data_IF_388351220428
#
_entry.id   IF_388351220428
#
_cell.length_a   1.000
_cell.length_b   1.000
_cell.length_c   1.000
_cell.angle_alpha   90.00
_cell.angle_beta   90.00
_cell.angle_gamma   90.00
#
_symmetry.space_group_name_H-M   'P 1'
#
loop_
_entity.id
_entity.type
_entity.pdbx_description
1 polymer ?
#
# COMPACT_ATOMS: atom_id res chain seq x y z
N UNK A 1 2.55 10.29 11.23
CA UNK A 1 1.79 9.89 11.47
C UNK A 1 0.18 9.33 11.35
N UNK A 2 0.31 8.00 11.19
CA UNK A 2 -0.85 7.31 10.77
C UNK A 2 -1.73 7.16 12.45
N UNK A 3 -2.76 7.50 12.52
CA UNK A 3 -3.40 7.69 14.03
C UNK A 3 -4.74 6.29 14.07
N UNK A 4 -3.70 5.01 14.05
CA UNK A 4 -4.74 3.92 14.09
C UNK A 4 -4.28 3.97 15.77
N UNK A 5 -5.89 2.92 16.14
CA UNK A 5 -5.93 2.43 17.46
C UNK A 5 -5.06 1.91 18.24
N UNK A 6 -3.80 1.22 17.58
CA UNK A 6 -2.52 0.73 18.54
C UNK A 6 -0.88 1.63 17.66
N UNK A 7 0.03 1.04 18.77
CA UNK A 7 1.33 1.85 18.01
C UNK A 7 1.83 1.52 17.09
N UNK A 8 1.73 2.17 16.25
CA UNK A 8 2.73 2.03 14.72
C UNK A 8 3.86 3.05 14.70
N UNK A 9 4.72 2.36 13.88
CA UNK A 9 6.10 3.01 13.33
C UNK A 9 5.87 3.90 12.84
N UNK A 10 6.52 5.44 12.55
CA UNK A 10 6.08 6.30 11.48
C UNK A 10 6.90 6.04 10.24
N UNK A 11 6.51 5.95 8.99
CA UNK A 11 7.53 6.50 8.18
C UNK A 11 8.22 8.02 8.27
N UNK A 12 9.40 7.67 7.31
CA UNK A 12 10.56 9.08 7.54
C UNK A 12 10.88 9.12 6.39
N UNK A 13 10.52 10.65 5.66
CA UNK A 13 11.21 11.15 4.72
C UNK A 13 11.74 12.60 5.06
N UNK A 14 12.97 12.97 4.66
CA UNK A 14 13.71 14.29 4.82
C UNK A 14 13.05 15.56 4.37
N UNK A 15 13.22 16.48 5.13
CA UNK A 15 12.46 17.53 4.70
C UNK A 15 12.84 17.92 3.33
N UNK A 16 11.77 18.41 2.53
CA UNK A 16 11.67 19.06 1.09
C UNK A 16 12.74 19.97 1.11
N UNK A 17 13.45 20.60 2.22
CA UNK A 17 14.31 22.69 1.96
C UNK A 17 15.43 22.00 2.39
N UNK A 18 15.82 20.40 2.35
CA UNK A 18 17.39 20.00 2.97
C UNK A 18 17.49 19.31 1.81
N UNK A 19 16.36 19.20 0.37
CA UNK A 19 17.08 18.09 -0.43
C UNK A 19 17.20 19.01 -1.41
N UNK A 20 18.00 18.28 -2.26
CA UNK A 20 18.81 18.94 -4.05
C UNK A 20 17.61 18.91 -4.64
N UNK A 21 17.46 19.02 -5.62
CA UNK A 21 16.58 18.72 -6.99
C UNK A 21 16.67 17.38 -7.52
N UNK A 22 18.07 16.91 -7.59
CA UNK A 22 18.33 15.45 -7.54
C UNK A 22 18.03 14.55 -6.12
N UNK A 23 18.38 14.51 -5.22
CA UNK A 23 17.66 14.28 -4.28
C UNK A 23 16.14 13.85 -4.14
N UNK A 24 15.34 14.92 -4.65
CA UNK A 24 14.20 15.29 -4.66
C UNK A 24 13.62 14.28 -6.08
N UNK A 25 13.99 14.15 -6.97
CA UNK A 25 13.56 13.10 -8.01
C UNK A 25 13.91 11.60 -7.42
N UNK A 26 15.17 11.34 -7.01
CA UNK A 26 15.67 10.20 -6.11
C UNK A 26 14.35 9.79 -5.29
N UNK A 27 14.01 10.76 -4.22
CA UNK A 27 13.12 10.26 -3.17
C UNK A 27 11.66 10.16 -3.87
N UNK A 28 11.30 10.87 -4.82
CA UNK A 28 10.16 10.41 -5.54
C UNK A 28 10.06 9.37 -6.39
N UNK A 29 11.15 8.51 -6.55
CA UNK A 29 11.36 6.95 -7.00
C UNK A 29 10.56 6.09 -5.96
N UNK A 30 11.11 6.48 -4.47
CA UNK A 30 10.86 5.75 -3.66
C UNK A 30 12.59 5.51 -3.02
N UNK A 31 13.56 5.80 -3.64
CA UNK A 31 15.06 5.44 -3.33
C UNK A 31 15.31 6.49 -2.28
N UNK A 32 16.18 5.88 -1.14
CA UNK A 32 16.61 6.70 -0.16
C UNK A 32 17.68 7.75 -0.78
N UNK A 33 17.90 8.90 -0.19
CA UNK A 33 18.84 10.38 -0.29
C UNK A 33 20.29 9.52 0.63
N UNK A 34 20.96 9.18 0.38
CA UNK A 34 21.81 8.69 1.62
C UNK A 34 22.62 9.62 2.10
N UNK A 35 22.54 10.86 1.80
CA UNK A 35 23.49 11.43 2.65
C UNK A 35 23.12 12.48 3.78
N UNK A 36 21.47 12.65 4.14
CA UNK A 36 21.27 13.08 5.22
C UNK A 36 20.86 12.32 6.67
N UNK A 37 21.67 13.30 7.38
CA UNK A 37 21.92 12.41 8.59
C UNK A 37 20.85 11.68 9.66
N UNK A 38 19.54 12.58 9.26
CA UNK A 38 18.49 12.27 10.25
C UNK A 38 17.13 12.89 9.34
N UNK A 39 16.02 12.57 9.22
CA UNK A 39 16.00 10.87 9.05
C UNK A 39 16.67 10.77 7.62
N UNK A 40 17.12 9.82 7.71
CA UNK A 40 17.49 8.70 6.09
C UNK A 40 16.32 8.43 5.84
N UNK A 41 15.96 8.72 4.53
CA UNK A 41 14.67 8.71 4.34
C UNK A 41 14.70 8.69 2.40
N UNK A 42 13.58 8.05 1.85
CA UNK A 42 11.92 7.90 2.05
C UNK A 42 12.73 6.41 2.58
N UNK A 43 11.82 6.12 4.11
CA UNK A 43 11.54 4.82 4.49
C UNK A 43 9.77 4.96 4.77
N UNK A 44 9.00 3.99 3.94
CA UNK A 44 7.96 4.02 4.36
C UNK A 44 7.77 2.47 5.25
N UNK A 45 6.60 2.59 6.17
CA UNK A 45 6.12 1.09 6.49
C UNK A 45 5.01 0.36 5.84
N UNK A 46 5.14 -1.01 5.59
CA UNK A 46 4.17 -1.58 4.97
C UNK A 46 2.45 -1.06 4.91
N UNK A 47 2.15 -0.38 6.25
CA UNK A 47 0.62 -0.10 6.82
C UNK A 47 0.52 1.29 6.16
N UNK A 48 1.78 2.11 5.73
CA UNK A 48 1.52 3.49 4.89
C UNK A 48 1.23 2.99 3.36
N UNK A 49 2.03 2.21 2.92
CA UNK A 49 2.11 1.64 2.00
C UNK A 49 0.57 1.00 1.16
N UNK A 50 0.11 0.93 2.14
CA UNK A 50 -1.17 -0.05 2.08
C UNK A 50 -2.84 1.37 2.06
N UNK A 51 -2.18 2.23 3.09
CA UNK A 51 -2.73 3.16 2.69
C UNK A 51 -2.60 4.45 1.56
N UNK A 52 -1.40 4.45 0.76
CA UNK A 52 -0.79 5.08 0.04
C UNK A 52 -1.97 4.22 -1.10
N UNK A 53 -2.32 3.21 -1.51
CA UNK A 53 -2.44 1.84 -2.21
C UNK A 53 -4.33 2.31 -2.32
N UNK A 54 -4.36 2.53 -1.14
CA UNK A 54 -6.41 2.61 -0.88
C UNK A 54 -6.39 4.39 -1.43
N UNK A 55 -5.53 4.95 -0.96
CA UNK A 55 -5.63 6.67 -1.51
C UNK A 55 -5.85 6.31 -2.80
N UNK A 56 -5.13 5.93 -3.44
CA UNK A 56 -5.01 6.06 -5.00
C UNK A 56 -6.62 5.52 -5.76
N UNK A 57 -6.92 4.11 -5.02
CA UNK A 57 -8.30 3.39 -5.27
C UNK A 57 -9.18 4.54 -4.90
N UNK A 58 -9.66 5.14 -4.22
CA UNK A 58 -10.80 6.07 -3.29
C UNK A 58 -10.10 7.91 -3.96
N UNK A 59 -9.89 7.90 -5.20
CA UNK A 59 -10.05 9.26 -5.89
C UNK A 59 -8.87 10.08 -5.35
N UNK A 60 -7.95 9.32 -4.69
CA UNK A 60 -6.72 10.58 -3.83
C UNK A 60 -6.97 10.82 -2.49
N UNK A 61 -7.96 10.33 -2.02
CA UNK A 61 -8.46 10.43 -0.84
C UNK A 61 -7.75 9.61 -0.05
N UNK A 62 -6.86 9.89 1.03
CA UNK A 62 -6.44 8.70 1.94
C UNK A 62 -7.42 8.93 3.31
N UNK A 63 -7.58 7.64 3.99
CA UNK A 63 -8.14 7.26 4.77
C UNK A 63 -7.21 6.90 6.40
N UNK A 64 -7.45 7.06 7.43
CA UNK A 64 -6.90 6.71 8.24
C UNK A 64 -7.28 5.19 8.85
N UNK A 65 -6.48 4.17 8.65
CA UNK A 65 -6.96 2.94 9.29
C UNK A 65 -7.28 2.62 11.00
N UNK A 66 -7.98 1.48 10.63
CA UNK A 66 -8.11 1.22 12.16
C UNK A 66 -8.74 -0.52 12.21
N UNK A 67 -8.42 -1.15 13.60
CA UNK A 67 -8.52 -2.29 13.16
C UNK A 67 -9.49 -2.52 14.38
N UNK A 68 -10.18 -2.08 15.17
CA UNK A 68 -10.86 -2.03 15.81
C UNK A 68 -12.28 -1.29 15.59
N UNK A 69 -13.57 -2.28 14.62
CA UNK A 69 -14.32 -1.63 13.95
C UNK A 69 -15.52 -0.76 15.31
N UNK A 70 -15.44 -2.21 16.37
CA UNK A 70 -16.84 -2.04 17.71
C UNK A 70 -16.58 -2.72 19.03
N UNK A 71 -17.27 -2.29 19.81
CA UNK A 71 -16.65 -2.78 20.74
C UNK A 71 -18.62 -3.09 21.77
N UNK A 72 -18.53 -4.68 22.03
CA UNK A 72 -19.49 -5.23 22.02
C UNK A 72 -19.79 -5.16 24.06
N UNK A 73 -20.74 -4.97 24.51
CA UNK A 73 -21.22 -5.40 25.91
C UNK A 73 -21.08 -6.76 25.92
N UNK A 74 -21.22 -7.44 27.46
CA UNK A 74 -21.32 -8.69 27.67
C UNK A 74 -22.36 -9.74 27.25
N UNK A 75 -23.67 -8.27 26.76
CA UNK A 75 -24.74 -9.00 26.25
C UNK A 75 -24.76 -9.17 24.81
N UNK A 76 -23.57 -8.41 24.11
CA UNK A 76 -23.99 -8.72 22.65
C UNK A 76 -24.42 -6.75 21.96
N UNK A 77 -24.35 -5.80 23.23
CA UNK A 77 -24.77 -4.68 22.19
C UNK A 77 -23.61 -3.75 22.08
N UNK A 78 -23.87 -3.01 20.97
CA UNK A 78 -22.75 -2.45 21.07
C UNK A 78 -22.57 -1.39 21.64
N UNK A 79 -21.33 -0.75 22.74
CA UNK A 79 -21.06 -0.27 23.34
C UNK A 79 -20.89 1.30 22.88
N UNK A 80 -19.30 0.82 21.16
CA UNK A 80 -19.35 2.03 20.49
C UNK A 80 -18.70 1.28 19.12
N UNK A 81 -18.73 1.89 18.35
CA UNK A 81 -18.40 2.23 17.09
C UNK A 81 -17.74 3.14 16.22
N UNK A 82 -16.58 2.57 15.70
CA UNK A 82 -15.15 3.53 14.75
C UNK A 82 -16.10 4.39 13.87
N UNK A 83 -15.85 5.11 13.51
CA UNK A 83 -16.29 5.69 11.91
C UNK A 83 -15.35 5.96 11.17
N UNK A 84 -15.27 5.87 9.97
CA UNK A 84 -14.16 6.48 9.39
C UNK A 84 -13.84 7.85 9.19
N UNK A 85 -12.52 7.66 9.51
CA UNK A 85 -11.81 9.35 9.20
C UNK A 85 -10.80 9.74 7.83
N UNK A 86 -11.58 10.43 7.32
CA UNK A 86 -10.71 10.87 6.02
C UNK A 86 -9.32 11.62 6.39
N UNK A 87 -8.22 11.90 6.08
CA UNK A 87 -6.86 12.21 6.32
C UNK A 87 -6.70 13.42 5.37
N UNK A 88 -7.67 13.09 4.34
CA UNK A 88 -7.70 14.44 3.71
C UNK A 88 -7.40 14.21 1.95
N UNK A 89 -7.32 14.81 1.01
CA UNK A 89 -6.89 14.59 -0.48
C UNK A 89 -5.43 14.71 -0.52
N UNK A 90 -4.51 13.65 -0.44
CA UNK A 90 -3.47 13.43 -0.70
C UNK A 90 -2.95 13.49 -1.91
N UNK A 91 -3.47 13.33 -2.65
CA UNK A 91 -3.29 13.85 -4.92
C UNK A 91 -4.43 13.78 -5.09
N UNK A 92 -4.49 14.81 -6.38
CA UNK A 92 -5.59 15.39 -7.08
C UNK A 92 -5.92 14.27 -7.70
N UNK A 93 -8.21 13.90 -7.83
CA UNK A 93 -8.72 13.44 -8.78
C UNK A 93 -7.68 12.81 -9.52
N UNK A 94 -7.68 13.51 -10.36
CA UNK A 94 -6.85 13.24 -12.13
C UNK A 94 -5.53 12.48 -11.83
N UNK A 95 -4.55 13.01 -10.70
CA UNK A 95 -3.56 12.29 -10.75
C UNK A 95 -3.89 11.09 -10.01
N UNK A 96 -4.98 10.84 -8.79
CA UNK A 96 -4.96 9.37 -8.74
C UNK A 96 -5.57 8.66 -9.93
N UNK A 97 -6.41 9.37 -10.82
CA UNK A 97 -7.20 8.28 -11.79
C UNK A 97 -6.04 7.82 -13.10
N UNK A 98 -4.93 8.31 -13.11
CA UNK A 98 -4.01 8.23 -14.10
C UNK A 98 -3.01 7.42 -13.11
N UNK A 99 -2.57 7.37 -12.19
CA UNK A 99 -1.49 6.41 -11.17
C UNK A 99 -2.68 5.41 -11.29
N UNK A 100 -3.79 4.94 -11.69
CA UNK A 100 -4.70 3.87 -11.36
C UNK A 100 -4.92 3.46 -12.58
N UNK A 101 -4.88 3.61 -13.75
CA UNK A 101 -4.40 3.54 -15.48
C UNK A 101 -3.05 2.78 -15.36
N UNK A 102 -1.91 3.47 -14.66
CA UNK A 102 -1.00 2.96 -15.06
C UNK A 102 -0.13 1.72 -14.07
N UNK A 103 -0.95 1.51 -12.77
CA UNK A 103 -1.41 0.72 -11.72
C UNK A 103 -1.80 -0.99 -12.71
N UNK A 104 -2.70 -0.33 -13.38
CA UNK A 104 -3.88 -1.66 -13.95
C UNK A 104 -2.38 -2.00 -15.05
N UNK A 105 -2.41 -1.62 -15.57
CA UNK A 105 -1.14 -1.42 -16.93
C UNK A 105 -0.12 -2.50 -16.54
N UNK A 106 0.38 -2.15 -15.10
CA UNK A 106 1.45 -2.66 -15.07
C UNK A 106 1.25 -4.06 -14.49
N UNK A 107 0.08 -4.62 -13.92
CA UNK A 107 -0.34 -5.70 -13.34
C UNK A 107 -1.38 -6.92 -14.71
N UNK A 108 -1.57 -5.87 -15.42
CA UNK A 108 -2.35 -6.85 -17.01
C UNK A 108 -0.94 -7.01 -18.34
N UNK A 109 -0.30 -6.49 -18.71
CA UNK A 109 1.35 -6.49 -19.15
C UNK A 109 2.10 -6.05 -18.81
N UNK A 110 2.58 -5.63 -17.29
CA UNK A 110 4.03 -5.64 -16.75
C UNK A 110 4.87 -5.85 -16.05
N UNK A 111 5.36 -5.91 -15.19
CA UNK A 111 6.33 -6.32 -14.11
C UNK A 111 5.11 -6.80 -13.06
N UNK A 112 3.75 -6.65 -12.64
CA UNK A 112 2.92 -7.16 -11.78
C UNK A 112 2.40 -7.70 -11.98
N UNK A 113 2.54 -8.57 -13.43
CA UNK A 113 1.78 -9.64 -13.99
C UNK A 113 1.47 -10.84 -13.24
N UNK A 114 2.28 -11.12 -12.05
CA UNK A 114 2.40 -11.95 -10.89
C UNK A 114 1.09 -11.74 -9.83
N UNK A 115 0.89 -11.00 -9.62
CA UNK A 115 -0.53 -10.35 -8.65
C UNK A 115 -1.95 -10.29 -9.30
N UNK A 116 -1.55 -10.95 -10.68
CA UNK A 116 -2.90 -10.96 -11.69
C UNK A 116 -4.22 -12.33 -10.34
N UNK A 117 -5.50 -11.32 -10.70
CA UNK A 117 -6.36 -12.63 -10.01
C UNK A 117 -7.41 -12.76 -11.53
N UNK A 118 -8.02 -14.63 -11.10
CA UNK A 118 -8.95 -14.55 -11.85
C UNK A 118 -10.31 -14.22 -12.29
N UNK A 119 -11.00 -13.70 -13.14
CA UNK A 119 -12.09 -13.00 -13.01
C UNK A 119 -12.02 -11.56 -12.71
N UNK A 120 -11.20 -11.15 -12.07
CA UNK A 120 -10.78 -9.46 -11.22
C UNK A 120 -9.82 -8.72 -11.98
N UNK A 121 -10.35 -7.65 -12.40
CA UNK A 121 -8.95 -6.61 -12.89
C UNK A 121 -8.28 -5.94 -10.98
N UNK A 122 -7.15 -5.86 -11.59
CA UNK A 122 -6.14 -6.16 -10.22
C UNK A 122 -5.33 -4.75 -10.97
N UNK A 123 -5.01 -3.71 -10.34
CA UNK A 123 -4.02 -2.48 -10.35
C UNK A 123 -3.10 -2.36 -9.21
N UNK A 124 -1.83 -2.45 -9.36
CA UNK A 124 -1.06 -2.81 -8.34
C UNK A 124 0.68 -2.14 -9.17
N UNK A 125 1.41 -1.49 -8.29
CA UNK A 125 2.90 -1.75 -8.48
C UNK A 125 4.07 -2.42 -7.91
N UNK A 126 5.41 -2.97 -8.71
CA UNK A 126 6.18 -3.92 -7.60
C UNK A 126 7.19 -3.06 -7.30
N UNK A 127 7.88 -3.50 -6.62
CA UNK A 127 9.28 -2.73 -5.99
C UNK A 127 10.38 -3.41 -5.96
N UNK A 128 11.43 -3.30 -6.39
CA UNK A 128 12.62 -3.79 -5.50
C UNK A 128 13.73 -3.06 -5.28
N UNK A 129 13.64 -3.12 -3.64
CA UNK A 129 14.33 -2.11 -2.58
C UNK A 129 15.55 -3.30 -2.38
N UNK A 130 16.70 -2.11 -2.97
CA UNK A 130 18.15 -2.81 -2.63
C UNK A 130 18.37 -2.06 -1.07
N UNK A 131 18.57 -3.51 -0.35
CA UNK A 131 19.14 -3.28 1.22
C UNK A 131 20.61 -3.70 1.51
N UNK A 132 21.00 -3.29 2.94
CA UNK A 132 22.78 -3.79 3.00
C UNK A 132 23.11 -5.01 2.17
N UNK A 133 24.49 -5.31 2.11
CA UNK A 133 25.16 -6.74 1.63
C UNK A 133 24.15 -7.02 0.29
N UNK A 134 23.87 -5.88 -0.83
CA UNK A 134 23.64 -6.65 -1.79
C UNK A 134 22.11 -7.76 -1.95
N UNK A 135 21.44 -7.46 -1.04
CA UNK A 135 20.15 -8.10 -1.05
C UNK A 135 19.12 -6.87 -1.63
N UNK A 136 18.13 -7.48 -1.80
CA UNK A 136 16.73 -7.34 -2.00
C UNK A 136 15.66 -7.21 -1.39
N UNK A 137 14.85 -6.51 -1.28
CA UNK A 137 13.68 -6.90 -0.90
C UNK A 137 12.38 -6.43 -2.03
N UNK A 138 11.85 -7.21 -2.02
CA UNK A 138 10.73 -7.54 -2.84
C UNK A 138 9.87 -6.94 -2.68
N UNK A 139 8.63 -5.93 -2.99
CA UNK A 139 7.59 -4.90 -2.45
C UNK A 139 6.78 -4.84 -3.65
N UNK A 140 5.16 -4.76 -3.53
CA UNK A 140 4.06 -5.10 -4.32
C UNK A 140 3.07 -3.84 -3.00
N UNK A 141 1.99 -3.10 -4.19
CA UNK A 141 1.02 -2.58 -3.33
C UNK A 141 0.34 -2.31 -4.39
N UNK A 142 -1.42 -2.49 -4.40
CA UNK A 142 -2.10 -2.66 -5.42
C UNK A 142 -3.48 -2.24 -4.60
N UNK A 143 -4.76 -3.09 -5.41
CA UNK A 143 -5.84 -3.01 -5.17
C UNK A 143 -6.85 -3.54 -5.93
N UNK A 144 -8.05 -4.12 -5.78
CA UNK A 144 -8.61 -4.33 -6.22
C UNK A 144 -9.95 -4.98 -6.06
N UNK A 145 -11.20 -4.80 -6.81
CA UNK A 145 -11.33 -5.13 -8.50
C UNK A 145 -10.90 -3.22 -8.55
N UNK A 146 -10.35 -3.50 -9.91
CA UNK A 146 -10.13 -2.05 -10.55
C UNK A 146 -11.02 -1.03 -10.25
N UNK A 147 -12.46 -1.78 -10.81
CA UNK A 147 -13.58 -0.80 -11.02
C UNK A 147 -14.51 -0.29 -9.92
N UNK A 148 -14.71 -1.10 -8.98
CA UNK A 148 -15.06 -0.59 -7.64
C UNK A 148 -14.33 -0.87 -6.49
N UNK A 149 -13.27 -0.57 -6.29
CA UNK A 149 -12.15 -0.96 -5.18
C UNK A 149 -12.85 -1.53 -3.76
N UNK A 150 -12.59 -2.86 -2.94
CA UNK A 150 -12.98 -3.04 -2.09
C UNK A 150 -11.70 -3.80 -1.23
N UNK A 151 -10.67 -3.33 -1.57
CA UNK A 151 -9.17 -4.13 -0.52
C UNK A 151 -8.01 -3.34 -1.86
N UNK A 152 -7.42 -3.04 -0.18
CA UNK A 152 -5.75 -2.19 -0.48
C UNK A 152 -4.93 -3.42 0.39
N UNK A 153 -4.03 -3.63 -0.92
CA UNK A 153 -2.79 -4.34 0.20
C UNK A 153 -1.71 -3.56 -0.44
N UNK A 154 -0.81 -4.13 0.64
CA UNK A 154 1.12 -3.93 0.43
C UNK A 154 1.56 -5.03 0.80
N UNK A 155 2.53 -5.89 0.37
CA UNK A 155 3.35 -6.71 0.42
C UNK A 155 4.96 -5.98 0.26
N UNK A 156 5.47 -6.87 1.30
CA UNK A 156 7.02 -6.69 1.32
C UNK A 156 7.67 -8.28 1.72
N UNK A 157 8.66 -8.46 0.92
CA UNK A 157 9.08 -10.10 1.04
C UNK A 157 10.91 -9.34 1.47
N UNK A 158 11.45 -9.68 2.65
CA UNK A 158 12.78 -9.27 2.46
C UNK A 158 13.74 -10.30 1.71
N UNK A 159 14.66 -9.71 1.49
CA UNK A 159 15.48 -11.22 0.94
C UNK A 159 16.60 -10.79 1.51
N UNK A 160 16.89 -12.01 2.66
CA UNK A 160 18.01 -12.40 2.94
C UNK A 160 18.75 -13.62 2.50
N UNK A 161 20.12 -13.20 1.34
CA UNK A 161 20.53 -14.15 0.78
C UNK A 161 19.58 -15.11 -0.43
N UNK A 162 18.38 -14.26 -0.75
CA UNK A 162 18.15 -15.65 -1.67
C UNK A 162 16.97 -14.52 -2.91
N UNK A 163 16.89 -14.94 -3.90
CA UNK A 163 16.39 -14.51 -4.87
C UNK A 163 14.33 -14.04 -4.46
N UNK A 164 14.04 -12.98 -3.95
CA UNK A 164 13.11 -12.71 -4.09
C UNK A 164 11.96 -11.60 -4.98
N UNK A 165 13.02 -11.84 -5.97
CA UNK A 165 12.20 -11.00 -7.11
C UNK A 165 10.90 -11.17 -7.95
N UNK A 166 10.09 -10.77 -7.82
CA UNK A 166 8.33 -11.04 -8.12
C UNK A 166 7.58 -11.35 -7.07
N UNK A 167 7.95 -11.88 -5.93
CA UNK A 167 7.32 -13.05 -4.57
C UNK A 167 6.60 -12.04 -4.55
N UNK A 168 6.64 -10.86 -3.52
CA UNK A 168 5.55 -10.48 -3.03
C UNK A 168 4.27 -9.85 -4.23
N UNK A 169 4.67 -9.53 -5.70
CA UNK A 169 3.88 -9.71 -6.15
C UNK A 169 2.45 -10.52 -6.49
N UNK A 170 3.04 -11.92 -6.42
CA UNK A 170 2.68 -13.21 -6.41
C UNK A 170 1.89 -13.45 -5.07
N UNK A 171 2.30 -13.72 -3.77
CA UNK A 171 1.68 -13.28 -2.86
C UNK A 171 0.37 -12.62 -2.77
N UNK A 172 0.95 -11.15 -3.00
CA UNK A 172 -0.49 -10.29 -2.96
C UNK A 172 -1.34 -10.62 -3.99
N UNK A 173 -1.29 -11.09 -5.15
CA UNK A 173 -2.36 -12.45 -5.96
C UNK A 173 -3.11 -13.30 -5.41
N UNK A 174 -2.15 -14.55 -4.16
CA UNK A 174 -2.93 -14.97 -3.72
C UNK A 174 -3.38 -14.62 -2.55
N UNK A 175 -3.49 -13.45 -1.69
CA UNK A 175 -4.17 -13.15 -0.80
C UNK A 175 -5.37 -12.50 -1.37
N UNK A 176 -5.21 -11.21 -2.06
CA UNK A 176 -6.77 -10.50 -2.90
C UNK A 176 -7.61 -12.03 -3.57
N UNK A 177 -7.14 -12.72 -4.29
CA UNK A 177 -7.74 -13.95 -4.61
C UNK A 177 -8.62 -14.46 -3.31
N UNK A 178 -8.39 -14.68 -2.01
CA UNK A 178 -9.06 -15.09 -1.10
C UNK A 178 -9.64 -14.34 -0.42
N UNK A 179 -9.45 -13.17 -0.28
CA UNK A 179 -9.89 -12.09 0.61
C UNK A 179 -11.33 -12.11 -0.58
N UNK A 180 -11.10 -11.70 -1.74
CA UNK A 180 -12.16 -11.69 -2.64
C UNK A 180 -13.16 -12.24 -2.29
N UNK A 181 -13.05 -14.08 -2.69
CA UNK A 181 -13.76 -14.64 -2.45
C UNK A 181 -14.84 -14.97 -1.21
N UNK A 182 -13.53 -14.37 0.20
CA UNK A 182 -14.24 -14.47 1.23
C UNK A 182 -15.64 -13.61 1.73
N UNK A 183 -15.19 -12.06 0.71
CA UNK A 183 -16.08 -10.93 0.33
C UNK A 183 -17.37 -11.39 -0.42
N UNK A 184 -17.07 -12.08 -1.15
CA UNK A 184 -18.25 -12.63 -2.41
C UNK A 184 -19.30 -13.84 -1.57
N UNK A 185 -18.47 -14.82 -0.81
CA UNK A 185 -18.98 -15.49 0.04
C UNK A 185 -20.20 -15.02 1.35
N UNK A 186 -19.49 -13.76 1.96
CA UNK A 186 -20.17 -13.50 2.96
C UNK A 186 -21.48 -12.24 2.73
N UNK A 187 -21.41 -11.59 1.18
CA UNK A 187 -22.17 -11.22 0.57
C UNK A 187 -23.88 -11.82 0.21
N UNK A 188 -23.57 -12.69 0.46
CA UNK A 188 -24.61 -14.05 -0.11
C UNK A 188 -25.86 -14.71 0.70
N UNK A 189 -24.84 -14.12 2.01
CA UNK A 189 -25.47 -15.09 3.53
C UNK A 189 -26.37 -13.50 4.20
#
# INVERSE_FOLDING_TARGET
ELGIDFSCRASLMPKPSEMTEWETAWAACGQPVGQHESPAGPQVTVMQNAVIAGAIANGGVAMNPYVVDHVLSAEGTTVSATSPKSLGQAVSADAAARTKEAMLACVESGSGMRAQVSGTRVAGKTGTAEVEDGNVNSLFIGFAPYDNPTLAISVCVEGNGTDVEGLAAALAGRVMAATLSIQAAGAGA
#
